data_IF_407114878987
#
_entry.id   IF_407114878987
#
_cell.length_a   1.000
_cell.length_b   1.000
_cell.length_c   1.000
_cell.angle_alpha   90.00
_cell.angle_beta   90.00
_cell.angle_gamma   90.00
#
_symmetry.space_group_name_H-M   'P 1'
#
loop_
_entity.id
_entity.type
_entity.pdbx_description
1 polymer ?
#
# COMPACT_ATOMS: atom_id res chain seq x y z
N UNK A 1 -55.00 -46.96 -9.49
CA UNK A 1 -53.14 -46.26 -10.14
C UNK A 1 -53.07 -45.58 -8.87
N UNK A 2 -53.89 -45.38 -7.42
CA UNK A 2 -53.46 -44.01 -6.52
C UNK A 2 -52.15 -43.06 -6.70
N UNK A 3 -52.39 -41.78 -7.23
CA UNK A 3 -51.66 -41.43 -7.08
C UNK A 3 -51.50 -40.20 -5.70
N UNK A 4 -49.97 -41.04 -5.58
CA UNK A 4 -49.81 -40.97 -4.01
C UNK A 4 -48.71 -39.01 -4.02
N UNK A 5 -49.58 -38.19 -4.59
CA UNK A 5 -48.88 -36.97 -5.10
C UNK A 5 -48.48 -35.91 -3.92
N UNK A 6 -49.69 -36.46 -3.00
CA UNK A 6 -49.82 -35.45 -1.98
C UNK A 6 -49.06 -34.88 -1.02
N UNK A 7 -47.84 -35.78 -0.85
CA UNK A 7 -46.52 -35.77 0.39
C UNK A 7 -45.39 -34.98 -0.56
N UNK A 8 -45.02 -35.74 -2.02
CA UNK A 8 -44.67 -35.37 -2.81
C UNK A 8 -44.45 -33.74 -2.77
N UNK A 9 -45.71 -33.73 -3.32
CA UNK A 9 -45.75 -32.14 -3.73
C UNK A 9 -45.52 -31.26 -2.46
N UNK A 10 -46.16 -31.67 -1.07
CA UNK A 10 -45.59 -30.78 0.30
C UNK A 10 -44.16 -30.85 0.38
N UNK A 11 -43.24 -32.05 0.17
CA UNK A 11 -41.40 -31.73 0.14
C UNK A 11 -41.08 -30.89 -1.06
N UNK A 12 -41.54 -30.69 -2.22
CA UNK A 12 -41.21 -29.92 -3.49
C UNK A 12 -41.94 -28.68 -2.71
N UNK A 13 -42.66 -28.17 -2.18
CA UNK A 13 -43.03 -26.92 -1.52
C UNK A 13 -42.11 -26.43 -0.16
N UNK A 14 -41.65 -27.51 0.43
CA UNK A 14 -41.16 -27.30 1.61
C UNK A 14 -39.42 -26.93 1.07
N UNK A 15 -38.79 -27.53 0.32
CA UNK A 15 -37.44 -27.57 -0.49
C UNK A 15 -37.32 -26.17 -1.21
N UNK A 16 -38.24 -25.37 -1.88
CA UNK A 16 -38.75 -24.58 -2.67
C UNK A 16 -38.56 -22.82 -2.03
N UNK A 17 -38.96 -23.44 -0.27
CA UNK A 17 -39.25 -22.49 0.43
C UNK A 17 -37.60 -22.45 0.97
N UNK A 18 -37.18 -23.55 1.51
CA UNK A 18 -35.99 -23.23 1.77
C UNK A 18 -34.73 -23.14 1.21
N UNK A 19 -35.10 -22.73 -0.31
CA UNK A 19 -34.12 -22.58 -1.73
C UNK A 19 -34.68 -20.77 -1.46
N UNK A 20 -35.74 -20.60 -1.37
CA UNK A 20 -35.71 -18.67 -1.70
C UNK A 20 -35.61 -18.22 0.35
N UNK A 21 -35.38 -19.24 1.27
CA UNK A 21 -35.00 -18.20 2.25
C UNK A 21 -33.44 -18.28 2.51
N UNK A 22 -32.55 -19.22 1.42
CA UNK A 22 -31.14 -19.33 1.48
C UNK A 22 -31.16 -18.25 0.59
N UNK A 23 -31.55 -18.16 -0.79
CA UNK A 23 -31.29 -16.85 -1.40
C UNK A 23 -31.29 -15.64 -0.64
N UNK A 24 -32.33 -15.38 -0.14
CA UNK A 24 -32.89 -14.05 0.69
C UNK A 24 -31.86 -13.66 1.84
N UNK A 25 -31.64 -15.16 2.39
CA UNK A 25 -30.13 -14.84 3.49
C UNK A 25 -29.28 -14.41 3.06
N UNK A 26 -28.85 -14.75 1.77
CA UNK A 26 -27.64 -14.36 0.95
C UNK A 26 -27.20 -13.19 0.50
N UNK A 27 -28.57 -13.16 -0.26
CA UNK A 27 -28.45 -11.39 -0.85
C UNK A 27 -28.58 -10.19 0.52
N UNK A 28 -29.23 -10.37 1.76
CA UNK A 28 -29.33 -9.89 2.82
C UNK A 28 -27.90 -9.70 3.58
N UNK A 29 -27.07 -10.66 3.20
CA UNK A 29 -25.69 -10.88 4.13
C UNK A 29 -24.94 -10.01 3.22
N UNK A 30 -25.31 -10.27 2.06
CA UNK A 30 -24.52 -9.80 1.13
C UNK A 30 -24.26 -8.01 0.99
N UNK A 31 -25.92 -6.99 1.08
CA UNK A 31 -26.08 -6.14 0.85
C UNK A 31 -25.73 -5.44 2.57
N UNK A 32 -25.46 -6.27 3.56
CA UNK A 32 -25.05 -5.65 4.66
C UNK A 32 -23.15 -5.39 4.87
N UNK A 33 -22.46 -6.13 4.03
CA UNK A 33 -21.22 -6.30 3.80
C UNK A 33 -20.76 -5.07 2.73
N UNK A 34 -21.47 -4.75 1.90
CA UNK A 34 -21.16 -3.70 0.81
C UNK A 34 -21.74 -1.91 1.61
N UNK A 35 -23.12 -1.97 2.06
CA UNK A 35 -23.53 -0.74 2.70
C UNK A 35 -23.55 -0.80 3.87
N UNK A 36 -22.73 -0.32 4.81
CA UNK A 36 -22.81 0.01 6.35
C UNK A 36 -23.57 1.52 6.76
N UNK A 37 -24.80 0.91 7.32
CA UNK A 37 -26.24 2.18 7.27
C UNK A 37 -25.34 3.28 8.01
N UNK A 38 -24.40 3.60 8.86
CA UNK A 38 -23.87 4.66 9.42
C UNK A 38 -22.20 5.00 8.76
N UNK A 39 -22.39 5.32 7.57
CA UNK A 39 -20.87 5.65 6.79
C UNK A 39 -21.33 7.16 6.21
N UNK A 40 -20.36 8.22 6.06
CA UNK A 40 -20.12 9.03 5.23
C UNK A 40 -19.16 8.71 3.95
N UNK A 41 -19.42 9.80 2.97
CA UNK A 41 -18.91 9.61 1.69
C UNK A 41 -17.78 10.62 1.78
N UNK A 42 -16.54 10.37 1.45
CA UNK A 42 -15.39 11.36 0.90
C UNK A 42 -14.82 10.24 -0.61
N UNK A 43 -14.04 11.00 -1.09
CA UNK A 43 -13.40 10.48 -2.29
C UNK A 43 -11.91 11.01 -2.27
N UNK A 44 -10.89 10.32 -2.62
CA UNK A 44 -9.41 10.28 -2.87
C UNK A 44 -9.49 9.94 -4.35
N UNK A 45 -8.37 10.48 -4.94
CA UNK A 45 -8.34 9.90 -6.64
C UNK A 45 -6.71 9.84 -6.68
N UNK A 46 -6.09 8.48 -6.67
CA UNK A 46 -4.87 8.34 -7.40
C UNK A 46 -4.72 8.26 -8.52
N UNK A 47 -3.25 8.04 -9.02
CA UNK A 47 -2.78 7.77 -10.23
C UNK A 47 -2.69 6.44 -10.67
N UNK A 48 -2.11 5.34 -9.19
CA UNK A 48 -2.27 4.13 -9.55
C UNK A 48 -2.95 3.30 -8.00
N UNK A 49 -4.18 1.98 -7.66
CA UNK A 49 -4.41 1.62 -6.91
C UNK A 49 -3.85 0.14 -6.52
N UNK A 50 -3.02 -0.20 -7.93
CA UNK A 50 -2.01 -1.46 -7.53
C UNK A 50 -2.69 -2.68 -6.77
N UNK A 51 -4.21 -3.10 -7.47
CA UNK A 51 -4.79 -4.31 -7.18
C UNK A 51 -5.82 -3.48 -5.27
N UNK A 52 -5.72 -2.27 -5.26
CA UNK A 52 -6.95 -2.44 -4.08
C UNK A 52 -8.58 -2.80 -4.29
N UNK A 53 -9.01 -2.97 -3.89
CA UNK A 53 -10.70 -3.91 -3.98
C UNK A 53 -11.66 -3.10 -3.00
N UNK A 54 -12.85 -3.32 -3.89
CA UNK A 54 -13.73 -2.73 -3.07
C UNK A 54 -14.06 -3.78 -1.80
N UNK A 55 -14.55 -2.93 -1.03
CA UNK A 55 -14.86 -3.49 0.65
C UNK A 55 -13.09 -3.61 1.83
N UNK A 56 -11.98 -3.23 0.93
CA UNK A 56 -10.76 -2.96 1.72
C UNK A 56 -10.99 -2.26 2.95
N UNK A 57 -10.37 -2.63 3.67
CA UNK A 57 -10.43 -1.61 5.11
C UNK A 57 -9.74 -0.28 4.86
N UNK A 58 -10.59 0.60 5.57
CA UNK A 58 -9.88 2.34 5.38
C UNK A 58 -9.09 2.25 6.73
N UNK A 59 -8.27 2.66 7.23
CA UNK A 59 -7.37 2.72 8.87
C UNK A 59 -6.93 4.49 9.10
N UNK A 60 -6.90 4.16 10.13
CA UNK A 60 -6.22 5.83 10.61
C UNK A 60 -5.63 5.23 11.66
N UNK A 61 -4.11 5.54 12.19
CA UNK A 61 -3.28 4.78 13.26
C UNK A 61 -3.45 3.15 13.76
N UNK A 62 -3.25 2.42 11.85
CA UNK A 62 -4.20 1.01 12.49
C UNK A 62 -5.24 0.62 12.93
N UNK A 63 -6.10 1.85 13.29
CA UNK A 63 -7.51 1.40 13.55
C UNK A 63 -8.31 1.25 12.76
N UNK A 64 -9.18 0.29 12.24
CA UNK A 64 -10.47 0.30 11.18
C UNK A 64 -11.45 1.21 11.39
N UNK A 65 -11.74 2.25 10.28
CA UNK A 65 -12.41 3.56 10.70
C UNK A 65 -13.87 3.41 9.33
N UNK A 66 -12.75 2.79 8.46
CA UNK A 66 -14.05 2.83 7.15
C UNK A 66 -13.92 1.06 6.63
N UNK A 67 -14.31 1.66 5.41
CA UNK A 67 -14.37 0.15 4.10
C UNK A 67 -14.08 1.37 2.37
N UNK A 68 -13.46 0.65 1.21
CA UNK A 68 -13.51 1.37 0.10
C UNK A 68 -14.90 0.33 -0.24
N UNK A 69 -15.67 2.04 -1.09
CA UNK A 69 -16.31 1.80 -1.81
C UNK A 69 -16.86 1.34 -3.27
N UNK A 70 -16.97 2.43 -4.16
CA UNK A 70 -16.89 2.60 -5.60
C UNK A 70 -15.32 2.80 -5.86
N UNK A 71 -15.52 1.81 -6.96
CA UNK A 71 -14.20 2.24 -7.54
C UNK A 71 -14.16 2.15 -8.90
N UNK A 72 -13.69 4.01 -9.65
CA UNK A 72 -14.05 4.03 -10.96
C UNK A 72 -13.03 4.82 -11.83
N UNK A 73 -12.72 4.54 -12.71
CA UNK A 73 -11.70 5.31 -13.83
C UNK A 73 -12.39 6.50 -14.06
N UNK A 74 -11.61 7.35 -13.57
CA UNK A 74 -11.36 9.02 -14.04
C UNK A 74 -11.14 8.99 -15.70
N UNK A 75 -12.03 10.58 -16.06
CA UNK A 75 -11.45 10.67 -17.62
C UNK A 75 -10.18 10.54 -18.22
N UNK A 76 -9.31 11.58 -16.91
CA UNK A 76 -7.98 11.71 -17.24
C UNK A 76 -6.79 10.57 -16.85
N UNK A 77 -7.74 9.13 -16.27
CA UNK A 77 -6.90 7.99 -16.23
C UNK A 77 -6.69 7.09 -15.09
N UNK A 78 -7.09 8.25 -13.54
CA UNK A 78 -6.47 7.97 -12.66
C UNK A 78 -7.65 7.16 -12.13
N UNK A 79 -7.64 6.33 -11.19
CA UNK A 79 -8.52 6.03 -10.41
C UNK A 79 -9.27 6.64 -9.05
N UNK A 80 -10.17 7.32 -9.13
CA UNK A 80 -11.58 7.82 -7.70
C UNK A 80 -12.11 6.72 -7.22
N UNK A 81 -11.98 6.50 -5.69
CA UNK A 81 -12.12 5.88 -4.92
C UNK A 81 -12.99 6.53 -3.94
N UNK A 82 -14.41 5.85 -3.34
CA UNK A 82 -14.78 6.21 -2.52
C UNK A 82 -14.78 5.22 -1.65
N UNK A 83 -14.74 6.35 -0.35
CA UNK A 83 -14.39 5.63 0.76
C UNK A 83 -15.32 6.00 2.16
N UNK A 84 -15.91 5.17 2.94
CA UNK A 84 -16.99 5.20 3.33
C UNK A 84 -16.36 5.16 4.63
N UNK A 85 -16.38 6.08 5.42
CA UNK A 85 -16.18 6.57 6.61
C UNK A 85 -17.12 6.17 7.35
N UNK A 86 -17.44 5.17 8.93
CA UNK A 86 -18.19 4.95 9.45
C UNK A 86 -18.39 7.04 10.51
N UNK A 87 -19.54 7.06 10.52
CA UNK A 87 -19.78 8.74 11.10
C UNK A 87 -19.00 8.50 13.03
N UNK A 88 -18.78 7.92 13.49
CA UNK A 88 -17.60 8.16 14.81
C UNK A 88 -16.36 8.87 14.50
N UNK A 89 -15.97 8.70 13.00
CA UNK A 89 -14.63 8.83 12.87
C UNK A 89 -14.55 10.51 12.37
N UNK A 90 -13.54 11.38 12.10
CA UNK A 90 -13.97 12.52 11.47
C UNK A 90 -12.52 12.98 10.76
N UNK A 91 -12.16 13.08 9.34
CA UNK A 91 -10.90 12.97 8.91
C UNK A 91 -11.12 14.96 8.40
N UNK A 92 -9.69 15.36 8.47
CA UNK A 92 -9.35 16.84 9.08
C UNK A 92 -9.20 16.52 6.62
N UNK A 93 -9.19 18.46 6.87
CA UNK A 93 -9.29 18.32 5.13
C UNK A 93 -8.02 18.82 4.60
N UNK A 94 -6.72 18.47 5.62
CA UNK A 94 -5.14 18.63 5.50
C UNK A 94 -4.84 16.74 5.58
N UNK A 95 -5.96 15.95 5.51
CA UNK A 95 -5.27 14.36 5.80
C UNK A 95 -4.80 13.91 4.38
N UNK A 96 -3.80 13.05 4.78
CA UNK A 96 -3.27 12.01 3.30
C UNK A 96 -3.85 10.85 3.30
N UNK A 97 -3.98 10.16 2.24
CA UNK A 97 -4.92 9.09 2.03
C UNK A 97 -3.90 8.16 1.11
N UNK A 98 -3.34 7.54 1.57
CA UNK A 98 -1.90 6.67 1.23
C UNK A 98 -2.71 4.91 1.07
N UNK A 99 -2.65 4.54 -0.11
CA UNK A 99 -2.68 2.79 -0.21
C UNK A 99 -1.66 2.33 -0.03
N UNK A 100 -1.67 1.13 1.31
CA UNK A 100 -0.38 0.60 1.66
C UNK A 100 -0.83 -0.95 1.40
N UNK A 101 -0.16 -2.11 1.99
CA UNK A 101 -0.13 -3.17 2.21
C UNK A 101 0.17 -3.83 2.91
N UNK A 102 -0.85 -5.28 3.31
CA UNK A 102 -0.81 -5.78 4.82
C UNK A 102 0.36 -6.51 4.62
N UNK A 103 2.01 -6.84 5.51
CA UNK A 103 2.50 -7.70 5.37
C UNK A 103 3.02 -8.03 3.78
N UNK A 104 3.46 -9.10 3.55
CA UNK A 104 3.72 -9.70 2.38
C UNK A 104 3.22 -10.25 1.52
N UNK A 105 1.88 -10.40 1.81
CA UNK A 105 0.48 -11.42 1.05
C UNK A 105 -0.16 -10.28 0.16
N UNK A 106 0.13 -9.36 0.28
CA UNK A 106 -0.04 -8.03 -0.94
C UNK A 106 -1.60 -7.77 -1.07
N UNK A 107 -2.33 -8.04 0.43
CA UNK A 107 -3.72 -7.11 0.56
C UNK A 107 -3.67 -5.76 0.71
N UNK A 108 -4.56 -5.06 -0.77
CA UNK A 108 -3.99 -3.51 -0.28
C UNK A 108 -5.01 -2.92 0.92
N UNK A 109 -4.85 -2.05 1.79
CA UNK A 109 -5.69 -1.18 2.16
C UNK A 109 -5.49 0.52 1.80
N UNK A 110 -6.58 1.28 2.56
CA UNK A 110 -6.60 2.60 2.54
C UNK A 110 -5.61 3.03 3.92
N UNK A 111 -4.71 3.79 4.19
CA UNK A 111 -4.28 4.42 5.49
C UNK A 111 -4.71 6.10 5.37
N UNK A 112 -5.18 6.08 6.23
CA UNK A 112 -5.32 8.01 6.30
C UNK A 112 -4.60 8.55 7.52
N UNK A 113 -3.69 9.11 7.18
CA UNK A 113 -2.69 9.86 8.37
C UNK A 113 -3.67 11.52 8.02
N UNK A 114 -3.89 11.27 9.41
CA UNK A 114 -4.77 12.45 10.00
C UNK A 114 -3.67 14.04 9.60
N UNK A 115 -4.14 14.75 9.39
CA UNK A 115 -3.20 16.23 9.45
C UNK A 115 -3.71 16.85 10.63
N UNK A 116 -3.10 18.44 10.53
CA UNK A 116 -2.94 18.92 11.37
C UNK A 116 -3.72 19.81 11.68
N UNK A 117 -5.02 20.21 10.71
CA UNK A 117 -6.11 21.05 10.46
C UNK A 117 -7.45 21.26 11.84
N UNK A 118 -7.89 22.26 12.04
CA UNK A 118 -8.82 21.96 12.96
C UNK A 118 -10.03 22.24 12.08
N UNK A 119 -10.35 21.60 10.97
CA UNK A 119 -11.08 21.91 10.13
C UNK A 119 -11.26 20.84 8.74
N UNK A 120 -12.46 19.99 9.15
CA UNK A 120 -12.89 18.39 9.21
C UNK A 120 -13.57 18.70 7.12
N UNK A 121 -13.37 17.83 6.50
CA UNK A 121 -14.14 16.92 5.42
C UNK A 121 -15.62 16.79 5.95
N UNK A 122 -16.15 17.62 4.76
CA UNK A 122 -17.69 17.47 4.57
C UNK A 122 -17.86 15.74 3.83
N UNK A 123 -19.14 15.69 4.16
CA UNK A 123 -19.60 14.27 3.46
C UNK A 123 -19.76 14.72 1.54
N UNK A 124 -18.92 13.65 0.97
CA UNK A 124 -19.12 14.21 -0.25
C UNK A 124 -18.01 14.71 -1.12
N UNK A 125 -16.76 15.78 0.20
CA UNK A 125 -15.84 16.26 -0.25
C UNK A 125 -14.61 14.97 -0.67
N UNK A 126 -13.53 15.70 -1.22
CA UNK A 126 -12.38 15.10 -1.81
C UNK A 126 -11.01 15.32 -0.89
N UNK A 127 -10.34 14.48 -0.70
CA UNK A 127 -9.27 14.54 -0.15
C UNK A 127 -8.24 14.69 -0.57
N UNK A 128 -7.23 15.91 -0.76
CA UNK A 128 -6.37 16.58 -1.38
C UNK A 128 -4.85 16.01 -1.73
N UNK A 129 -4.65 15.48 -1.04
CA UNK A 129 -3.14 14.71 -0.84
C UNK A 129 -3.50 12.89 -0.90
N UNK A 130 -2.82 12.71 -1.62
CA UNK A 130 -3.11 10.81 -2.08
C UNK A 130 -1.44 10.44 -1.98
N UNK A 131 -1.25 9.25 -2.00
CA UNK A 131 -0.18 8.77 -2.13
C UNK A 131 -0.51 7.35 -2.78
N UNK A 132 -0.30 7.14 -3.59
CA UNK A 132 -0.51 6.13 -4.94
C UNK A 132 0.39 4.80 -4.19
N UNK A 133 -0.42 3.59 -4.46
CA UNK A 133 0.82 2.45 -3.99
C UNK A 133 1.99 1.81 -4.93
N UNK A 134 2.88 1.78 -4.29
CA UNK A 134 3.79 1.30 -4.75
C UNK A 134 3.81 0.06 -5.51
N UNK A 135 4.72 -0.18 -6.42
CA UNK A 135 4.05 -1.29 -6.89
C UNK A 135 5.64 -2.48 -7.01
N UNK A 136 5.56 -3.83 -6.83
CA UNK A 136 6.64 -3.87 -6.44
C UNK A 136 7.76 -4.13 -8.01
N UNK A 137 7.19 -4.02 -8.85
CA UNK A 137 7.94 -3.54 -10.29
C UNK A 137 8.34 -2.05 -10.23
N UNK A 138 7.62 -1.26 -9.30
CA UNK A 138 8.44 0.13 -9.73
C UNK A 138 9.64 -0.08 -8.67
N UNK A 139 9.34 -0.43 -7.80
CA UNK A 139 10.51 -0.82 -6.87
C UNK A 139 11.69 -1.36 -7.44
N UNK A 140 11.69 -2.67 -8.15
CA UNK A 140 12.79 -3.10 -9.19
C UNK A 140 12.79 -2.20 -10.17
N UNK A 141 12.59 -1.41 -10.97
CA UNK A 141 12.95 -0.46 -11.55
C UNK A 141 13.64 0.60 -10.96
N UNK A 142 13.62 1.10 -10.06
CA UNK A 142 14.16 1.92 -9.15
C UNK A 142 15.46 1.98 -8.55
N UNK A 143 15.72 0.43 -8.56
CA UNK A 143 16.72 -0.75 -8.06
C UNK A 143 17.70 -1.50 -8.86
N UNK A 144 17.37 -1.44 -10.52
CA UNK A 144 17.51 -1.39 -11.51
C UNK A 144 19.06 -0.55 -11.95
N UNK A 145 18.79 0.80 -11.94
CA UNK A 145 19.52 2.01 -12.25
C UNK A 145 20.82 1.46 -11.04
N UNK A 146 20.48 1.86 -9.87
CA UNK A 146 21.35 1.27 -8.81
C UNK A 146 22.49 0.45 -9.33
N UNK A 147 22.09 -0.92 -9.44
CA UNK A 147 22.94 -2.14 -9.43
C UNK A 147 23.49 -1.98 -10.97
N UNK A 148 23.08 -1.40 -11.68
CA UNK A 148 23.88 -1.34 -13.00
C UNK A 148 24.71 -0.18 -13.05
N UNK A 149 24.72 1.01 -12.17
CA UNK A 149 26.18 1.65 -11.79
C UNK A 149 27.21 1.11 -11.12
N UNK A 150 26.63 0.19 -10.21
CA UNK A 150 27.79 -0.79 -9.36
C UNK A 150 28.63 -1.86 -10.02
N UNK A 151 27.50 -2.20 -11.39
CA UNK A 151 28.39 -3.35 -12.42
C UNK A 151 29.27 -2.71 -13.27
N UNK A 152 29.17 -1.34 -13.71
CA UNK A 152 29.75 -0.50 -14.04
C UNK A 152 31.01 -0.02 -13.37
N UNK A 153 31.28 0.48 -12.67
CA UNK A 153 32.06 0.60 -10.97
C UNK A 153 33.58 -0.86 -10.72
N UNK A 154 32.74 -1.73 -10.43
CA UNK A 154 33.69 -2.95 -10.24
C UNK A 154 33.86 -3.68 -11.74
N UNK A 155 33.16 -3.60 -12.79
CA UNK A 155 32.28 -4.30 -13.97
C UNK A 155 33.57 -3.85 -15.32
N UNK A 156 33.84 -2.87 -15.29
CA UNK A 156 34.22 -2.44 -16.22
C UNK A 156 35.95 -2.12 -16.24
N UNK A 157 36.86 -2.49 -17.50
CA UNK A 157 38.46 -2.31 -17.64
C UNK A 157 38.64 -1.27 -16.56
N UNK A 158 38.26 0.07 -17.37
CA UNK A 158 38.64 1.37 -16.37
C UNK A 158 37.73 2.03 -14.63
N UNK A 159 36.73 0.94 -14.48
CA UNK A 159 36.62 0.87 -12.89
C UNK A 159 37.30 0.04 -12.39
N UNK A 160 37.93 -0.80 -12.39
CA UNK A 160 38.85 -2.04 -11.80
C UNK A 160 40.24 -1.42 -12.19
N UNK A 161 40.48 -0.45 -12.74
CA UNK A 161 42.06 0.35 -13.00
C UNK A 161 41.66 1.51 -11.98
N UNK A 162 40.64 1.98 -11.93
CA UNK A 162 40.36 3.57 -11.29
C UNK A 162 40.72 2.66 -9.40
N UNK A 163 39.52 1.83 -9.19
CA UNK A 163 39.98 0.93 -7.91
C UNK A 163 41.31 0.23 -7.72
N UNK A 164 42.25 0.04 -8.32
CA UNK A 164 43.31 -0.51 -8.40
C UNK A 164 44.28 1.06 -7.91
N UNK A 165 44.37 2.08 -8.48
CA UNK A 165 44.94 3.68 -8.44
C UNK A 165 44.16 3.37 -6.85
N UNK A 166 43.07 3.97 -6.31
CA UNK A 166 42.69 4.60 -5.29
C UNK A 166 43.14 3.21 -4.04
N UNK A 167 43.29 2.30 -4.33
CA UNK A 167 43.81 0.82 -3.25
C UNK A 167 45.58 1.41 -3.19
N UNK A 168 46.31 1.38 -4.49
CA UNK A 168 47.26 2.09 -4.19
C UNK A 168 47.84 3.55 -3.68
N UNK A 169 46.75 4.24 -3.70
CA UNK A 169 46.92 5.68 -3.02
C UNK A 169 46.80 5.35 -1.80
N UNK A 170 45.87 4.37 -1.14
CA UNK A 170 45.57 4.42 -0.07
C UNK A 170 46.75 3.77 0.46
N UNK A 171 47.15 2.69 0.37
CA UNK A 171 48.02 2.15 0.69
C UNK A 171 49.78 2.41 1.20
N UNK A 172 49.98 3.71 0.21
CA UNK A 172 51.00 4.40 0.12
C UNK A 172 50.51 5.51 1.18
N UNK A 173 49.68 6.23 1.00
CA UNK A 173 49.34 6.86 2.71
C UNK A 173 49.19 6.99 3.73
N UNK A 174 48.92 5.32 4.03
CA UNK A 174 49.27 4.29 5.22
C UNK A 174 50.61 4.01 5.73
N UNK A 175 51.36 3.61 4.67
CA UNK A 175 52.62 3.32 4.66
C UNK A 175 53.35 4.72 5.46
N UNK A 176 53.37 5.48 4.59
CA UNK A 176 54.13 7.13 5.20
C UNK A 176 52.86 7.17 6.64
N UNK A 177 52.16 7.24 6.52
CA UNK A 177 51.34 7.24 8.29
C UNK A 177 52.13 6.61 9.38
N UNK A 178 52.09 5.17 8.42
CA UNK A 178 53.06 4.04 9.60
C UNK A 178 54.41 4.51 9.73
N UNK A 179 55.24 4.91 8.78
CA UNK A 179 56.88 5.39 8.75
C UNK A 179 56.87 6.71 9.69
N UNK A 180 55.44 7.40 10.05
CA UNK A 180 55.28 9.14 10.59
C UNK A 180 55.29 8.28 12.47
N UNK A 181 54.24 7.26 12.75
CA UNK A 181 53.95 6.75 13.52
C UNK A 181 55.42 6.36 14.29
N UNK A 182 56.28 5.25 13.78
CA UNK A 182 56.95 4.47 14.29
C UNK A 182 58.42 5.87 14.15
N UNK A 183 58.08 7.19 13.48
CA UNK A 183 59.40 7.82 13.86
C UNK A 183 58.92 8.82 15.34
N UNK A 184 57.61 8.81 15.57
CA UNK A 184 56.85 9.32 16.57
C UNK A 184 57.74 8.64 18.13
N UNK A 185 57.11 7.19 18.02
CA UNK A 185 57.68 6.22 19.31
C UNK A 185 58.91 5.95 19.31
N UNK A 186 59.61 6.53 18.16
CA UNK A 186 61.19 6.27 18.52
C UNK A 186 61.80 7.61 18.75
N UNK A 187 60.54 8.47 19.28
CA UNK A 187 61.21 10.01 19.83
C UNK A 187 62.15 10.78 18.81
N UNK A 188 61.70 10.56 17.26
CA UNK A 188 62.72 11.35 16.19
C UNK A 188 61.99 12.06 15.52
N UNK A 189 60.80 12.63 16.14
CA UNK A 189 60.31 13.92 15.84
C UNK A 189 60.68 15.06 15.64
N UNK A 190 61.06 15.73 14.62
CA UNK A 190 61.89 17.25 14.70
C UNK A 190 60.42 18.16 14.75
N UNK A 191 61.00 19.11 15.27
CA UNK A 191 59.58 20.12 15.77
C UNK A 191 60.11 21.41 14.41
#
# INVERSE_FOLDING_TARGET
MAIKGGTEIKVGIFVLIGIVALLYLTFKLAEEAFTPKDVYKIYAVFDNISGLTKGAKIEMAGIPIGRVGRIELTPEGKAKVELLIYKGYKIQDDAIAAIRTYGVLGDKFVDIKPGYSKVYLQPGSMIAHTESAISVDEILASIGPTVEGLKELIGTKEGKENLKILVANIRDASQSFKNIAERIEKGQGTL
#
